data_IF_307982301514
#
_entry.id   IF_307982301514
#
_cell.length_a   1.000
_cell.length_b   1.000
_cell.length_c   1.000
_cell.angle_alpha   90.00
_cell.angle_beta   90.00
_cell.angle_gamma   90.00
#
_symmetry.space_group_name_H-M   'P 1'
#
loop_
_entity.id
_entity.type
_entity.pdbx_description
1 polymer ?
#
# COMPACT_ATOMS: atom_id res chain seq x y z
N UNK A 1 -10.64 11.25 -68.52
CA UNK A 1 -10.41 9.56 -68.61
C UNK A 1 -11.33 8.66 -66.96
N UNK A 2 -11.55 7.86 -67.28
CA UNK A 2 -12.89 7.14 -66.26
C UNK A 2 -12.18 5.57 -65.66
N UNK A 3 -12.68 5.31 -64.95
CA UNK A 3 -13.77 5.36 -64.06
C UNK A 3 -13.77 4.37 -62.73
N UNK A 4 -14.30 4.21 -61.75
CA UNK A 4 -15.11 3.82 -60.37
C UNK A 4 -15.38 2.19 -60.88
N UNK A 5 -15.24 0.78 -60.48
CA UNK A 5 -16.53 0.45 -59.48
C UNK A 5 -15.82 0.35 -58.09
N UNK A 6 -16.40 -0.27 -57.01
CA UNK A 6 -17.89 -0.11 -56.48
C UNK A 6 -18.31 -1.20 -55.98
N UNK A 7 -18.16 -1.91 -55.09
CA UNK A 7 -19.06 -3.12 -54.46
C UNK A 7 -18.42 -4.55 -54.15
N UNK A 8 -19.09 -5.25 -53.07
CA UNK A 8 -20.00 -5.37 -52.55
C UNK A 8 -20.17 -6.61 -51.42
N UNK A 9 -20.49 -6.14 -50.33
CA UNK A 9 -21.75 -6.92 -49.00
C UNK A 9 -21.68 -8.56 -49.14
N UNK A 10 -21.59 -9.22 -47.84
CA UNK A 10 -21.21 -10.45 -47.90
C UNK A 10 -21.93 -10.80 -46.12
N UNK A 11 -22.34 -10.63 -45.45
CA UNK A 11 -23.67 -11.16 -44.09
C UNK A 11 -25.05 -11.84 -44.82
N UNK A 12 -25.37 -12.39 -44.59
CA UNK A 12 -26.07 -12.62 -43.34
C UNK A 12 -26.45 -14.17 -42.79
N UNK A 13 -27.02 -14.02 -41.45
CA UNK A 13 -27.27 -14.90 -40.66
C UNK A 13 -28.02 -16.58 -41.18
N UNK A 14 -27.86 -17.96 -40.54
CA UNK A 14 -28.65 -19.03 -40.51
C UNK A 14 -28.44 -19.97 -39.52
N UNK A 15 -29.46 -20.56 -38.96
CA UNK A 15 -29.55 -21.10 -37.58
C UNK A 15 -29.75 -22.83 -37.07
N UNK A 16 -29.50 -23.53 -36.05
CA UNK A 16 -29.84 -24.50 -35.74
C UNK A 16 -28.48 -25.94 -36.17
N UNK A 17 -28.18 -26.61 -35.29
CA UNK A 17 -28.92 -27.56 -34.48
C UNK A 17 -28.13 -28.52 -33.98
N UNK A 18 -28.29 -29.74 -32.74
CA UNK A 18 -29.17 -29.70 -31.36
C UNK A 18 -28.45 -30.28 -30.14
N UNK A 19 -29.48 -31.38 -29.34
CA UNK A 19 -28.70 -31.82 -28.47
C UNK A 19 -29.76 -33.27 -28.92
N UNK A 20 -29.91 -34.49 -27.87
CA UNK A 20 -28.81 -34.68 -26.46
C UNK A 20 -28.63 -36.51 -26.20
N UNK A 21 -27.89 -36.55 -25.35
CA UNK A 21 -27.71 -38.04 -24.93
C UNK A 21 -26.52 -38.48 -24.73
N UNK A 22 -26.13 -39.29 -24.19
CA UNK A 22 -26.00 -39.48 -22.42
C UNK A 22 -24.99 -39.37 -21.47
N UNK A 23 -25.36 -39.78 -20.48
CA UNK A 23 -26.17 -40.35 -19.27
C UNK A 23 -25.44 -41.88 -19.45
N UNK A 24 -25.29 -42.51 -18.73
CA UNK A 24 -24.74 -42.13 -17.36
C UNK A 24 -24.33 -43.27 -15.77
N UNK A 25 -23.77 -43.11 -14.73
CA UNK A 25 -23.84 -43.90 -14.12
C UNK A 25 -22.72 -45.35 -13.57
N UNK A 26 -22.09 -45.67 -12.48
CA UNK A 26 -22.90 -45.28 -11.33
C UNK A 26 -22.09 -45.86 -10.36
N UNK A 27 -22.39 -45.79 -8.68
CA UNK A 27 -21.66 -46.50 -7.70
C UNK A 27 -20.73 -46.21 -7.15
N UNK A 28 -20.33 -45.92 -5.44
CA UNK A 28 -21.16 -46.44 -4.24
C UNK A 28 -21.34 -47.15 -3.37
N UNK A 29 -21.81 -46.45 -2.31
CA UNK A 29 -21.57 -46.77 -0.55
C UNK A 29 -19.91 -46.48 -0.09
N UNK A 30 -20.25 -46.04 1.25
CA UNK A 30 -21.41 -46.48 2.25
C UNK A 30 -20.33 -46.59 3.49
N UNK A 31 -20.90 -46.49 4.85
CA UNK A 31 -22.13 -45.31 5.47
C UNK A 31 -21.59 -45.05 7.25
N UNK A 32 -22.48 -44.26 7.68
CA UNK A 32 -22.49 -44.35 9.16
C UNK A 32 -23.37 -43.27 9.77
N UNK A 33 -23.99 -43.96 10.96
CA UNK A 33 -25.33 -43.48 11.10
C UNK A 33 -25.04 -42.92 12.74
N UNK A 34 -26.01 -42.30 13.39
CA UNK A 34 -25.88 -41.97 15.16
C UNK A 34 -25.19 -41.04 15.97
N UNK A 35 -25.56 -40.26 17.05
CA UNK A 35 -26.25 -38.89 16.96
C UNK A 35 -26.40 -38.59 18.28
N UNK A 36 -26.76 -37.46 18.81
CA UNK A 36 -27.28 -37.00 19.75
C UNK A 36 -27.38 -35.42 20.15
N UNK A 37 -28.65 -35.27 21.42
CA UNK A 37 -29.22 -34.02 21.42
C UNK A 37 -28.31 -33.32 22.21
N UNK A 38 -28.61 -31.93 22.72
CA UNK A 38 -29.05 -30.81 22.22
C UNK A 38 -28.17 -29.50 22.84
N UNK A 39 -29.12 -28.43 22.64
CA UNK A 39 -29.19 -26.97 23.06
C UNK A 39 -28.16 -26.10 23.13
N UNK A 40 -28.25 -24.99 22.77
CA UNK A 40 -29.24 -24.02 22.99
C UNK A 40 -29.16 -22.39 22.75
N UNK A 41 -29.68 -21.45 22.32
CA UNK A 41 -29.63 -20.42 22.79
C UNK A 41 -28.96 -19.71 22.97
N UNK A 42 -28.39 -18.08 22.37
CA UNK A 42 -27.35 -17.01 22.36
C UNK A 42 -27.36 -16.15 23.42
N UNK A 43 -25.96 -15.63 23.83
CA UNK A 43 -26.40 -14.36 24.74
C UNK A 43 -24.56 -13.64 24.37
N UNK A 44 -24.36 -12.23 24.24
CA UNK A 44 -23.29 -11.12 23.74
C UNK A 44 -22.33 -11.45 24.89
N UNK A 45 -21.08 -11.14 25.01
CA UNK A 45 -20.42 -10.21 25.04
C UNK A 45 -18.72 -9.67 24.86
N UNK A 46 -18.22 -8.83 24.51
CA UNK A 46 -17.10 -8.33 24.22
C UNK A 46 -15.95 -8.95 24.67
N UNK A 47 -14.83 -8.77 23.85
CA UNK A 47 -13.48 -8.39 24.82
C UNK A 47 -12.51 -8.77 25.38
N UNK A 48 -11.57 -9.08 24.06
CA UNK A 48 -9.94 -10.21 24.74
C UNK A 48 -9.45 -8.83 23.78
N UNK A 49 -8.59 -7.80 24.33
CA UNK A 49 -7.59 -7.55 23.87
C UNK A 49 -6.45 -8.51 24.37
N UNK A 50 -5.58 -8.58 22.83
CA UNK A 50 -4.00 -9.13 23.19
C UNK A 50 -2.85 -8.14 23.54
N UNK A 51 -2.12 -8.37 23.83
CA UNK A 51 -0.83 -7.74 24.89
C UNK A 51 0.23 -7.57 23.57
N UNK A 52 -0.60 -6.34 23.26
CA UNK A 52 0.67 -5.80 21.79
C UNK A 52 1.52 -4.85 23.15
N UNK A 53 2.58 -4.32 23.31
CA UNK A 53 3.30 -3.52 23.76
C UNK A 53 2.60 -2.39 24.44
N UNK A 54 2.63 -1.79 25.36
CA UNK A 54 1.74 -0.57 25.42
C UNK A 54 2.40 0.67 25.08
N UNK A 55 1.04 1.40 24.53
CA UNK A 55 1.39 2.60 23.67
C UNK A 55 2.51 3.50 24.65
N UNK A 56 3.34 4.14 24.58
CA UNK A 56 4.30 5.52 25.36
C UNK A 56 3.33 6.35 25.49
N UNK A 57 3.78 7.18 26.43
CA UNK A 57 3.03 8.39 27.06
C UNK A 57 3.13 9.60 25.90
N UNK A 58 4.23 9.19 24.81
CA UNK A 58 4.20 10.17 23.80
C UNK A 58 3.84 10.14 22.40
N UNK A 59 2.72 9.40 22.39
CA UNK A 59 1.39 8.73 21.61
C UNK A 59 0.28 9.56 21.49
N UNK A 60 -0.03 10.40 22.65
CA UNK A 60 -1.08 10.76 23.17
C UNK A 60 -1.00 12.48 22.89
N UNK A 61 0.28 13.11 22.66
CA UNK A 61 0.50 14.31 22.72
C UNK A 61 0.42 15.43 21.28
N UNK A 62 0.84 14.41 20.06
CA UNK A 62 0.91 15.40 19.08
C UNK A 62 -0.42 15.34 17.96
N UNK A 63 -1.07 14.15 18.01
CA UNK A 63 -2.64 13.80 17.63
C UNK A 63 -3.14 13.98 17.05
N UNK A 64 -2.66 12.90 15.64
CA UNK A 64 -3.07 12.63 14.66
C UNK A 64 -4.18 11.12 15.20
N UNK A 65 -5.56 11.07 14.78
CA UNK A 65 -6.28 10.06 15.29
C UNK A 65 -5.36 8.50 14.66
N UNK A 66 -5.24 8.21 15.59
CA UNK A 66 -4.73 6.57 15.93
C UNK A 66 -5.06 5.73 14.64
N UNK A 67 -6.21 5.68 13.70
CA UNK A 67 -6.64 4.97 13.01
C UNK A 67 -6.03 5.66 11.65
N UNK A 68 -5.71 6.97 11.29
CA UNK A 68 -5.10 6.76 10.30
C UNK A 68 -3.56 6.65 10.07
N UNK A 69 -2.90 6.36 11.35
CA UNK A 69 -1.46 5.52 11.30
C UNK A 69 -1.61 4.24 11.29
N UNK A 70 -0.41 3.79 10.44
CA UNK A 70 -0.17 2.13 10.62
C UNK A 70 0.98 1.91 12.03
N UNK A 71 0.70 0.37 12.31
CA UNK A 71 1.44 0.41 13.44
C UNK A 71 1.81 -1.57 13.19
N UNK A 72 3.09 -1.86 13.49
CA UNK A 72 3.70 -2.71 13.04
C UNK A 72 2.68 -4.63 13.78
N UNK A 73 2.18 -5.11 12.67
CA UNK A 73 1.89 -6.33 12.85
C UNK A 73 2.23 -7.86 12.82
N UNK A 74 3.24 -7.47 12.04
CA UNK A 74 4.34 -8.90 11.24
C UNK A 74 5.75 -8.73 12.34
N UNK A 75 6.50 -10.08 12.27
CA UNK A 75 7.04 -10.62 12.85
C UNK A 75 8.30 -9.59 12.52
N UNK A 76 9.21 -8.99 14.05
CA UNK A 76 10.57 -8.57 13.74
C UNK A 76 11.80 -9.08 13.12
N UNK A 77 12.42 -9.00 12.30
CA UNK A 77 13.03 -9.84 11.13
C UNK A 77 12.41 -10.13 9.89
N UNK A 78 11.58 -9.53 10.10
CA UNK A 78 10.16 -9.95 8.96
C UNK A 78 11.06 -9.53 7.30
N UNK A 79 10.71 -10.26 6.54
CA UNK A 79 11.34 -10.31 4.88
C UNK A 79 9.54 -9.11 4.18
N UNK A 80 9.81 -8.30 3.14
CA UNK A 80 9.19 -7.57 2.42
C UNK A 80 8.18 -9.24 1.57
N UNK A 81 7.20 -8.99 1.15
CA UNK A 81 6.32 -9.53 -0.18
C UNK A 81 6.08 -8.79 -0.98
N UNK A 82 5.65 -9.38 -2.80
CA UNK A 82 5.26 -9.11 -3.74
C UNK A 82 6.93 -9.52 -4.52
N UNK A 83 6.72 -8.50 -5.14
CA UNK A 83 7.71 -8.53 -6.19
C UNK A 83 8.76 -7.42 -5.97
N UNK A 84 9.98 -7.54 -5.63
CA UNK A 84 10.97 -6.76 -5.71
C UNK A 84 10.63 -5.60 -6.74
N UNK A 85 11.71 -3.82 -6.72
CA UNK A 85 11.76 -3.15 -8.22
C UNK A 85 12.81 -4.08 -8.39
N UNK A 86 12.33 -3.98 -10.28
CA UNK A 86 13.47 -4.23 -11.26
C UNK A 86 14.61 -3.42 -11.24
N UNK A 87 15.72 -3.46 -10.91
CA UNK A 87 16.56 -2.32 -10.84
C UNK A 87 17.51 -2.46 -12.39
N UNK A 88 16.97 -1.48 -12.54
CA UNK A 88 17.21 -1.74 -14.62
C UNK A 88 19.08 -0.87 -14.56
N UNK A 89 19.71 -1.62 -14.52
CA UNK A 89 21.01 -1.69 -14.95
C UNK A 89 21.09 -0.58 -16.54
N UNK A 90 21.59 0.62 -16.14
CA UNK A 90 21.28 1.63 -17.36
C UNK A 90 22.32 2.70 -16.62
N UNK A 91 22.73 3.31 -18.07
CA UNK A 91 23.89 4.52 -17.32
C UNK A 91 23.61 5.84 -16.50
N UNK A 92 22.39 5.33 -16.51
CA UNK A 92 21.41 6.41 -15.53
C UNK A 92 22.10 5.33 -13.66
N UNK A 93 22.80 5.95 -12.78
CA UNK A 93 23.13 5.35 -11.41
C UNK A 93 21.85 6.12 -10.83
N UNK A 94 21.59 7.42 -11.21
CA UNK A 94 20.44 7.72 -9.74
C UNK A 94 19.18 7.09 -10.04
N UNK A 95 18.74 6.67 -11.36
CA UNK A 95 17.53 5.68 -11.13
C UNK A 95 17.27 4.29 -10.57
N UNK A 96 18.87 3.72 -10.85
CA UNK A 96 18.58 2.49 -10.01
C UNK A 96 19.22 2.50 -8.82
N UNK A 97 19.92 3.61 -8.09
CA UNK A 97 19.85 3.94 -7.01
C UNK A 97 18.44 4.30 -6.67
N UNK A 98 17.73 4.77 -6.56
CA UNK A 98 16.69 5.19 -6.40
C UNK A 98 15.99 3.89 -6.30
N UNK A 99 15.73 2.80 -7.41
CA UNK A 99 15.09 1.78 -7.40
C UNK A 99 15.65 0.89 -6.05
N UNK A 100 17.47 0.68 -6.21
CA UNK A 100 17.85 0.25 -5.06
C UNK A 100 17.31 0.79 -3.37
N UNK A 101 16.88 2.10 -3.34
CA UNK A 101 16.65 2.59 -1.74
C UNK A 101 14.89 2.12 -1.91
N UNK A 102 14.18 1.95 -2.90
CA UNK A 102 13.01 1.31 -2.77
C UNK A 102 13.01 0.10 -2.27
N UNK A 103 13.64 -0.81 -2.69
CA UNK A 103 13.65 -2.32 -1.98
C UNK A 103 14.47 -2.10 -0.88
N UNK A 104 15.79 -1.67 -0.14
CA UNK A 104 16.14 -0.89 1.00
C UNK A 104 15.12 -0.81 1.91
N UNK A 105 14.39 0.20 1.63
CA UNK A 105 13.01 0.59 2.21
C UNK A 105 12.20 -0.37 2.52
N UNK A 106 11.85 -0.88 1.79
CA UNK A 106 10.84 -1.95 2.07
C UNK A 106 11.18 -3.15 2.80
N UNK A 107 12.50 -3.49 2.46
CA UNK A 107 13.48 -4.14 3.60
C UNK A 107 13.51 -3.79 5.55
N UNK A 108 13.84 -2.71 5.29
CA UNK A 108 13.93 -2.18 6.90
C UNK A 108 12.36 -2.36 7.03
N UNK A 109 11.72 -1.41 7.09
CA UNK A 109 10.01 -2.05 7.33
C UNK A 109 9.61 -3.14 7.74
N UNK A 110 10.25 -4.04 7.09
CA UNK A 110 10.17 -5.69 6.96
C UNK A 110 10.38 -6.25 8.09
N UNK A 111 11.52 -5.54 8.42
CA UNK A 111 12.84 -5.60 9.60
C UNK A 111 12.12 -5.13 10.89
N UNK A 112 11.87 -4.13 11.10
CA UNK A 112 11.12 -3.83 11.79
C UNK A 112 9.70 -4.11 12.80
N UNK A 113 8.60 -4.78 11.64
CA UNK A 113 7.77 -5.85 12.09
C UNK A 113 6.63 -5.16 10.90
N UNK A 114 6.79 -4.22 10.26
CA UNK A 114 5.51 -4.16 9.39
C UNK A 114 5.32 -5.13 8.33
N UNK A 115 3.69 -5.50 7.69
CA UNK A 115 3.71 -6.00 6.87
C UNK A 115 4.03 -5.38 5.17
N UNK A 116 4.82 -5.42 4.98
CA UNK A 116 4.80 -4.76 3.83
C UNK A 116 4.99 -5.31 2.60
N UNK A 117 4.05 -5.60 1.46
CA UNK A 117 4.17 -5.59 0.27
C UNK A 117 4.48 -4.29 -0.82
N UNK A 118 5.17 -5.37 -1.36
CA UNK A 118 5.91 -4.43 -2.51
C UNK A 118 5.00 -4.75 -4.04
N UNK A 119 5.56 -3.49 -5.28
CA UNK A 119 4.59 -3.63 -5.78
C UNK A 119 3.35 -4.35 -6.41
N UNK A 120 2.57 -3.50 -5.33
CA UNK A 120 0.83 -4.52 -5.09
C UNK A 120 0.53 -3.84 -6.61
N UNK A 121 -1.16 -5.03 -6.92
CA UNK A 121 -1.54 -4.99 -8.42
C UNK A 121 -2.27 -3.89 -8.39
N UNK A 122 -3.26 -3.47 -9.35
CA UNK A 122 -4.04 -2.47 -9.39
C UNK A 122 -5.23 -2.71 -8.53
N UNK A 123 -5.89 -4.10 -8.85
CA UNK A 123 -6.47 -4.29 -7.78
C UNK A 123 -6.51 -4.32 -6.42
N UNK A 124 -5.56 -4.58 -6.12
CA UNK A 124 -4.82 -4.61 -4.38
C UNK A 124 -4.76 -3.23 -3.86
N UNK A 125 -4.47 -2.58 -5.18
CA UNK A 125 -4.59 -0.72 -4.46
C UNK A 125 -5.86 -0.34 -3.91
N UNK A 126 -6.44 -0.49 -5.36
CA UNK A 126 -7.97 -0.54 -5.21
C UNK A 126 -8.81 -1.00 -3.71
N UNK A 127 -8.52 -1.98 -3.73
CA UNK A 127 -8.77 -2.76 -2.18
C UNK A 127 -8.49 -2.22 -1.66
N UNK A 128 -7.58 -2.08 -1.33
CA UNK A 128 -7.08 -1.36 0.12
C UNK A 128 -7.53 0.16 0.49
N UNK A 129 -7.27 1.11 -0.85
CA UNK A 129 -8.11 2.68 -0.81
C UNK A 129 -9.74 2.56 -0.34
N UNK A 130 -10.15 1.38 -0.91
CA UNK A 130 -11.59 1.05 -0.38
C UNK A 130 -11.95 0.68 1.23
N UNK A 131 -10.84 -0.67 1.43
CA UNK A 131 -10.78 -0.24 2.73
C UNK A 131 -10.85 0.42 3.72
N UNK A 132 -9.56 1.59 3.41
CA UNK A 132 -9.71 2.57 4.67
C UNK A 132 -9.66 4.24 4.38
N UNK A 133 -10.95 4.41 3.15
CA UNK A 133 -10.98 5.54 2.96
C UNK A 133 -9.92 5.99 2.13
N UNK A 134 -8.84 5.67 1.64
CA UNK A 134 -8.18 6.51 0.53
C UNK A 134 -8.83 7.03 -0.65
N UNK A 135 -8.12 8.02 -0.97
CA UNK A 135 -8.35 8.52 -2.68
C UNK A 135 -7.20 8.41 -3.26
N UNK A 136 -7.18 8.73 -4.55
CA UNK A 136 -5.89 8.26 -5.20
C UNK A 136 -6.40 8.02 -6.96
N UNK A 137 -5.54 8.03 -7.85
CA UNK A 137 -5.84 7.66 -9.32
C UNK A 137 -5.24 6.14 -9.15
N UNK A 138 -7.02 5.19 -9.98
CA UNK A 138 -6.21 3.89 -10.12
C UNK A 138 -5.39 3.68 -11.06
N UNK A 139 -4.89 4.29 -11.97
CA UNK A 139 -3.73 4.35 -13.47
C UNK A 139 -2.17 4.47 -12.36
N UNK A 140 -2.03 4.51 -11.26
CA UNK A 140 -1.00 4.77 -10.76
C UNK A 140 -0.63 3.34 -9.86
N UNK A 141 0.67 2.86 -10.08
CA UNK A 141 1.49 2.09 -9.03
C UNK A 141 1.95 3.03 -8.02
N UNK A 142 1.83 2.55 -6.54
CA UNK A 142 2.37 2.83 -5.29
C UNK A 142 3.20 1.97 -4.97
N UNK A 143 4.30 2.54 -4.64
CA UNK A 143 5.58 1.33 -4.22
C UNK A 143 5.10 0.26 -3.09
N UNK A 144 4.14 0.53 -2.30
CA UNK A 144 3.99 0.15 -0.90
C UNK A 144 2.35 -0.48 -0.49
N UNK A 145 2.29 -1.71 -0.17
CA UNK A 145 1.22 -1.82 0.86
C UNK A 145 1.93 -2.21 2.15
N UNK A 146 1.89 -1.35 3.00
CA UNK A 146 2.00 -1.21 4.48
C UNK A 146 0.85 -1.56 5.12
N UNK A 147 0.80 -2.55 6.36
CA UNK A 147 -0.56 -3.12 7.19
C UNK A 147 -1.72 -2.63 6.61
N UNK A 148 -2.03 -2.79 4.90
CA UNK A 148 -3.23 -2.75 4.24
C UNK A 148 -3.14 -1.69 3.53
N UNK A 149 -2.62 -0.55 4.01
CA UNK A 149 -2.78 0.89 3.40
C UNK A 149 -1.86 1.52 2.12
N UNK A 150 -2.17 1.75 1.40
CA UNK A 150 -1.00 2.49 0.08
C UNK A 150 -0.13 3.50 0.79
N UNK A 151 0.81 2.99 -0.20
CA UNK A 151 2.34 4.02 0.35
C UNK A 151 2.72 3.78 -0.76
N UNK A 152 3.96 5.47 -0.81
CA UNK A 152 4.64 5.90 -2.09
C UNK A 152 5.73 6.34 -1.42
N UNK A 153 7.13 5.58 -1.86
CA UNK A 153 8.07 5.98 -1.29
C UNK A 153 8.93 7.25 -1.67
N UNK A 154 9.75 8.20 -1.17
CA UNK A 154 10.79 8.93 -1.74
C UNK A 154 12.18 8.86 -1.02
N UNK A 155 12.88 8.63 -1.53
CA UNK A 155 14.59 8.28 -1.47
C UNK A 155 15.40 9.65 -2.04
N UNK A 156 15.53 10.78 -1.15
CA UNK A 156 16.61 11.84 -2.08
C UNK A 156 18.19 11.13 -1.70
N UNK A 157 18.44 10.91 -3.53
CA UNK A 157 19.41 10.16 -3.44
C UNK A 157 20.62 11.40 -3.71
N UNK A 158 20.18 12.12 -3.38
CA UNK A 158 21.05 13.29 -2.83
C UNK A 158 21.72 13.20 -1.53
N UNK A 159 22.70 13.65 -0.92
CA UNK A 159 23.08 13.54 0.15
C UNK A 159 22.49 15.21 0.95
N UNK A 160 22.60 15.91 0.04
CA UNK A 160 22.86 17.57 0.60
C UNK A 160 21.29 18.10 0.26
N UNK A 161 20.83 17.14 -0.16
CA UNK A 161 19.10 17.44 -0.31
C UNK A 161 18.41 18.56 0.53
N UNK A 162 17.77 19.60 0.35
CA UNK A 162 17.71 20.73 1.12
C UNK A 162 16.25 19.75 1.76
N UNK A 163 15.72 20.16 2.81
CA UNK A 163 15.01 19.71 3.49
C UNK A 163 13.22 20.02 2.93
N UNK A 164 13.41 21.45 2.30
CA UNK A 164 12.34 22.01 1.42
C UNK A 164 12.21 21.52 0.39
N UNK A 165 13.30 20.41 -0.49
CA UNK A 165 13.29 19.57 -1.63
C UNK A 165 12.35 18.42 -0.57
N UNK A 166 13.15 17.99 -0.52
CA UNK A 166 12.52 16.31 0.40
C UNK A 166 10.61 16.49 0.75
N UNK A 167 10.18 17.93 1.57
CA UNK A 167 8.85 17.90 1.50
C UNK A 167 8.35 18.63 0.27
N UNK A 168 9.18 18.91 -0.79
CA UNK A 168 8.24 19.54 -1.99
C UNK A 168 7.94 18.23 -2.58
N UNK A 169 8.88 17.04 -2.89
CA UNK A 169 8.18 15.93 -3.39
C UNK A 169 7.09 15.35 -3.07
N UNK A 170 7.39 14.55 -1.58
CA UNK A 170 6.36 14.32 -0.73
C UNK A 170 5.34 14.86 -1.10
N UNK A 171 4.69 16.19 -0.82
CA UNK A 171 3.80 17.25 -1.46
C UNK A 171 3.62 16.84 -3.02
N UNK A 172 4.38 16.60 -3.77
CA UNK A 172 4.00 16.55 -4.79
C UNK A 172 3.29 15.31 -5.37
N UNK A 173 3.75 14.03 -4.58
CA UNK A 173 3.29 12.55 -4.99
C UNK A 173 1.56 12.44 -4.26
N UNK A 174 1.78 13.47 -3.19
CA UNK A 174 -0.34 13.48 -2.43
C UNK A 174 -0.51 14.21 -3.42
N UNK A 175 -0.55 15.75 -4.42
CA UNK A 175 -1.24 16.63 -4.59
C UNK A 175 -1.19 16.28 -6.27
N UNK A 176 -0.38 15.22 -7.16
CA UNK A 176 -0.69 14.36 -8.08
C UNK A 176 -2.08 13.36 -7.98
N UNK A 177 -2.29 12.51 -6.36
CA UNK A 177 -3.12 12.04 -6.43
C UNK A 177 -2.63 10.57 -6.47
N UNK A 178 -1.36 10.39 -6.29
CA UNK A 178 -0.37 9.01 -6.20
C UNK A 178 -0.98 8.01 -4.98
N UNK A 179 -0.46 9.11 -3.92
CA UNK A 179 -0.93 8.52 -2.35
C UNK A 179 -1.42 9.27 -1.66
N UNK A 180 -1.71 9.06 -0.18
CA UNK A 180 -2.05 9.80 0.65
C UNK A 180 -0.94 9.36 2.16
N UNK A 181 0.22 8.43 2.39
CA UNK A 181 1.08 8.36 2.48
C UNK A 181 1.81 8.13 1.92
N UNK A 182 3.67 8.51 2.90
CA UNK A 182 4.61 8.74 2.30
C UNK A 182 5.47 8.04 3.21
N UNK A 183 6.64 6.87 2.78
CA UNK A 183 7.65 6.76 3.46
C UNK A 183 9.10 7.33 2.57
N UNK A 184 9.51 8.41 3.52
CA UNK A 184 10.51 8.78 3.01
C UNK A 184 11.97 7.96 3.35
N UNK A 185 12.61 7.71 2.86
CA UNK A 185 13.98 6.71 3.08
C UNK A 185 15.15 7.56 3.09
N UNK A 186 15.80 7.75 3.91
CA UNK A 186 16.97 8.95 4.54
C UNK A 186 18.29 7.86 4.41
N UNK A 187 18.76 6.89 3.93
CA UNK A 187 19.97 5.72 3.71
C UNK A 187 20.95 6.22 3.39
N UNK A 188 20.65 7.64 2.33
CA UNK A 188 21.49 8.28 1.54
C UNK A 188 22.16 9.59 2.05
N UNK A 189 20.83 10.29 3.01
CA UNK A 189 20.63 11.63 2.98
C UNK A 189 21.81 12.12 4.00
N UNK A 190 21.81 13.42 4.58
CA UNK A 190 22.88 13.43 5.31
C UNK A 190 22.38 15.11 6.08
N UNK A 191 21.11 15.48 5.60
CA UNK A 191 20.50 16.91 6.48
C UNK A 191 20.43 16.53 7.58
N UNK A 192 20.32 17.78 8.22
CA UNK A 192 19.18 17.75 9.63
C UNK A 192 18.11 17.00 10.11
N UNK A 193 17.06 16.16 10.52
CA UNK A 193 16.34 15.33 10.76
C UNK A 193 15.54 16.24 11.47
N UNK A 194 16.12 17.13 12.42
CA UNK A 194 15.01 18.14 13.14
C UNK A 194 14.40 18.85 12.63
N UNK A 195 15.54 19.87 11.47
CA UNK A 195 14.53 20.72 10.27
C UNK A 195 14.06 19.64 9.62
N UNK A 196 14.04 18.63 9.09
CA UNK A 196 13.20 17.82 8.20
C UNK A 196 11.47 17.51 8.97
N UNK A 197 11.64 17.24 10.30
CA UNK A 197 10.47 17.75 11.09
C UNK A 197 10.01 18.92 11.42
N UNK A 198 10.87 19.77 11.36
CA UNK A 198 10.10 21.59 12.06
C UNK A 198 9.39 21.70 10.19
N UNK A 199 10.13 21.35 8.99
CA UNK A 199 9.53 21.18 7.78
C UNK A 199 8.21 21.00 7.64
N UNK A 200 8.01 19.55 8.10
CA UNK A 200 6.35 19.23 7.79
C UNK A 200 6.27 19.76 8.61
N UNK A 201 6.18 20.07 9.96
CA UNK A 201 4.78 20.90 10.92
C UNK A 201 4.57 21.94 10.41
N UNK A 202 5.78 22.65 10.42
CA UNK A 202 5.47 24.17 10.11
C UNK A 202 4.80 24.56 8.99
N UNK A 203 4.49 23.69 7.67
CA UNK A 203 4.25 23.80 6.60
C UNK A 203 3.42 22.26 6.61
N UNK A 204 1.57 21.98 7.12
CA UNK A 204 1.34 20.98 6.39
C UNK A 204 0.74 20.42 5.32
N UNK A 205 1.41 19.58 5.01
CA UNK A 205 0.75 18.90 3.59
C UNK A 205 -0.98 18.67 3.14
N UNK A 206 -1.44 19.20 2.33
CA UNK A 206 -2.67 18.54 2.85
C UNK A 206 -3.22 17.36 1.42
N UNK A 207 -4.00 16.61 2.13
CA UNK A 207 -4.13 15.22 1.44
C UNK A 207 -3.13 13.86 2.42
N UNK A 208 -2.48 14.61 3.10
CA UNK A 208 -1.06 13.24 3.48
C UNK A 208 -1.77 13.12 5.07
N UNK A 209 -2.01 11.92 5.33
CA UNK A 209 -2.38 11.27 6.07
C UNK A 209 -1.39 10.53 7.00
N UNK A 210 -0.57 9.82 6.28
CA UNK A 210 1.19 9.47 7.50
C UNK A 210 2.15 9.79 6.77
N UNK A 211 3.47 9.91 7.90
CA UNK A 211 4.54 10.30 7.16
C UNK A 211 5.25 9.18 8.16
N UNK A 212 6.17 8.06 7.39
CA UNK A 212 7.04 7.65 8.11
C UNK A 212 8.72 7.80 7.23
N UNK A 213 9.41 7.86 8.02
CA UNK A 213 11.22 8.28 7.59
C UNK A 213 11.71 6.64 8.54
N UNK A 214 12.59 6.65 7.39
CA UNK A 214 13.92 6.22 7.78
C UNK A 214 14.75 6.21 8.01
N UNK A 215 15.52 5.99 8.81
CA UNK A 215 16.81 7.20 9.05
C UNK A 215 17.94 6.30 8.54
N UNK A 216 19.70 7.37 8.25
CA UNK A 216 20.44 6.36 7.78
C UNK A 216 20.99 5.68 8.74
N UNK A 217 20.43 5.31 9.85
CA UNK A 217 20.61 3.74 10.43
C UNK A 217 19.68 2.72 10.73
N UNK A 218 18.51 3.25 9.58
CA UNK A 218 17.31 2.15 9.32
C UNK A 218 16.10 2.12 10.44
N UNK A 219 16.42 3.08 11.04
CA UNK A 219 15.25 3.07 12.59
C UNK A 219 13.85 3.79 11.77
N UNK A 220 13.01 3.45 12.09
CA UNK A 220 10.94 3.59 11.62
C UNK A 220 10.96 4.86 12.26
N UNK A 221 10.92 5.59 12.56
CA UNK A 221 10.34 7.41 13.06
C UNK A 221 9.28 7.58 12.07
N UNK A 222 7.99 7.90 12.81
CA UNK A 222 6.97 8.64 12.86
C UNK A 222 6.75 10.11 13.01
N UNK A 223 6.89 10.76 11.75
CA UNK A 223 6.54 11.93 11.94
C UNK A 223 5.09 12.24 12.42
N UNK A 224 4.76 13.43 13.24
CA UNK A 224 3.60 13.55 13.60
C UNK A 224 3.13 14.68 12.84
N UNK A 225 1.66 14.61 12.58
CA UNK A 225 1.21 15.74 11.28
C UNK A 225 0.57 16.80 11.92
N UNK A 226 0.41 18.16 12.05
CA UNK A 226 -0.38 18.49 12.75
C UNK A 226 -2.02 18.57 11.99
N UNK A 227 -2.87 18.48 12.22
CA UNK A 227 -4.21 18.18 12.67
C UNK A 227 -4.82 19.23 11.54
N UNK A 228 -6.30 18.09 10.68
CA UNK A 228 -6.62 19.21 9.70
C UNK A 228 -8.12 20.39 10.66
N UNK A 229 -8.09 19.95 11.91
CA UNK A 229 -8.79 20.85 12.72
C UNK A 229 -7.74 22.58 13.01
N UNK A 230 -6.31 22.42 13.32
CA UNK A 230 -5.76 23.50 13.58
C UNK A 230 -5.25 23.94 12.66
N UNK A 231 -6.27 24.63 11.86
CA UNK A 231 -6.04 25.45 10.72
C UNK A 231 -7.33 26.43 10.40
N UNK A 232 -7.83 27.51 11.70
CA UNK A 232 -8.67 28.47 11.84
C UNK A 232 -8.09 29.76 11.82
#
# INVERSE_FOLDING_TARGET
MTPRPRGHDGDPDGPGQTRPHGAAGVGGGGGGVRSDEAMASAFSQAGRAGNGPASTPSDIANGQPQHLTTHPTGPLGGTPTGKPKEITFSNDRTNQRSDEMENSGATALAASGYRVKQNPSTEEVAQARTNTGDTGRSVKNPDYLIEGRVFDCYSPTEPEKSTRGIWTESRNKVIKGQTQRVVVNLEDWRGDFGALQQQFDKWPVAGLKELKVITPEGEIVQIDLPRSSDRE
#
